data_IF_923788929862
#
_entry.id   IF_923788929862
#
_cell.length_a   1.000
_cell.length_b   1.000
_cell.length_c   1.000
_cell.angle_alpha   90.00
_cell.angle_beta   90.00
_cell.angle_gamma   90.00
#
_symmetry.space_group_name_H-M   'P 1'
#
loop_
_entity.id
_entity.type
_entity.pdbx_description
1 polymer ?
#
# COMPACT_ATOMS: atom_id res chain seq x y z
N UNK A 1 -27.56 -17.27 -5.52
CA UNK A 1 -25.77 -16.64 -4.77
C UNK A 1 -25.34 -17.73 -5.20
N UNK A 2 -24.99 -19.13 -4.71
CA UNK A 2 -24.30 -20.43 -4.55
C UNK A 2 -23.38 -20.21 -6.63
N UNK A 3 -24.33 -19.93 -7.52
CA UNK A 3 -23.67 -19.78 -8.78
C UNK A 3 -22.48 -18.54 -8.97
N UNK A 4 -23.58 -17.43 -8.58
CA UNK A 4 -21.81 -16.58 -8.53
C UNK A 4 -20.49 -16.81 -7.86
N UNK A 5 -20.99 -17.18 -6.62
CA UNK A 5 -19.94 -17.27 -5.87
C UNK A 5 -18.98 -18.38 -6.71
N UNK A 6 -19.45 -19.26 -7.26
CA UNK A 6 -19.05 -20.71 -7.85
C UNK A 6 -17.63 -20.56 -9.02
N UNK A 7 -18.65 -19.30 -9.84
CA UNK A 7 -18.34 -18.29 -11.06
C UNK A 7 -16.77 -17.08 -10.79
N UNK A 8 -16.92 -16.67 -9.54
CA UNK A 8 -15.84 -15.61 -9.00
C UNK A 8 -14.45 -16.80 -8.40
N UNK A 9 -15.38 -17.74 -8.04
CA UNK A 9 -13.87 -18.52 -7.12
C UNK A 9 -13.27 -19.18 -8.41
N UNK A 10 -13.78 -19.90 -9.34
CA UNK A 10 -13.12 -20.27 -11.39
C UNK A 10 -12.09 -19.15 -11.33
N UNK A 11 -12.78 -17.87 -11.24
CA UNK A 11 -12.17 -16.68 -12.12
C UNK A 11 -10.77 -16.34 -10.95
N UNK A 12 -10.22 -16.52 -9.96
CA UNK A 12 -9.35 -16.14 -9.00
C UNK A 12 -9.64 -15.15 -7.77
N UNK A 13 -11.01 -14.36 -8.23
CA UNK A 13 -11.66 -13.15 -8.00
C UNK A 13 -12.48 -13.54 -6.67
N UNK A 14 -12.21 -12.70 -5.26
CA UNK A 14 -12.57 -12.52 -3.95
C UNK A 14 -14.18 -12.74 -3.95
N UNK A 15 -15.71 -13.42 -3.87
CA UNK A 15 -16.95 -13.13 -4.03
C UNK A 15 -16.90 -11.61 -3.11
N UNK A 16 -15.97 -11.15 -2.23
CA UNK A 16 -15.91 -9.96 -1.40
C UNK A 16 -15.24 -8.88 -2.31
N UNK A 17 -15.87 -7.44 -1.83
CA UNK A 17 -15.32 -6.17 -2.48
C UNK A 17 -14.63 -5.17 -1.16
N UNK A 18 -13.47 -4.76 -1.46
CA UNK A 18 -13.33 -4.01 -0.31
C UNK A 18 -12.88 -2.33 -1.31
N UNK A 19 -14.06 -1.48 -0.28
CA UNK A 19 -14.37 -0.34 -0.82
C UNK A 19 -13.76 0.83 0.16
N UNK A 20 -13.37 0.67 0.70
CA UNK A 20 -12.62 1.32 1.69
C UNK A 20 -10.88 1.72 1.58
N UNK A 21 -10.60 2.86 1.80
CA UNK A 21 -8.77 3.35 1.66
C UNK A 21 -9.07 3.70 3.69
N UNK A 22 -8.04 2.86 4.16
CA UNK A 22 -7.71 2.97 5.72
C UNK A 22 -6.83 4.57 5.49
N UNK A 23 -6.55 5.33 6.30
CA UNK A 23 -5.84 5.75 6.52
C UNK A 23 -4.31 5.66 7.56
N UNK A 24 -3.14 5.68 7.62
CA UNK A 24 -2.54 5.89 8.94
C UNK A 24 -2.74 6.18 9.53
N UNK A 25 -2.90 5.41 10.75
CA UNK A 25 -3.43 5.32 11.98
C UNK A 25 -2.59 5.15 13.59
N UNK A 26 -1.20 4.86 13.20
CA UNK A 26 0.14 5.48 14.03
C UNK A 26 1.15 6.64 13.84
N UNK A 27 1.99 6.53 14.85
CA UNK A 27 2.94 7.69 14.40
C UNK A 27 3.92 7.12 14.01
N UNK A 28 4.07 5.71 13.63
CA UNK A 28 5.22 4.61 12.95
C UNK A 28 4.60 4.95 11.18
N UNK A 29 3.07 4.53 11.27
CA UNK A 29 2.98 4.36 9.81
C UNK A 29 2.93 6.01 8.97
N UNK A 30 3.15 6.94 10.22
CA UNK A 30 3.00 8.31 9.30
C UNK A 30 4.59 9.25 9.13
N UNK A 31 5.29 8.04 10.04
CA UNK A 31 6.92 8.41 9.55
C UNK A 31 7.53 8.97 8.18
N UNK A 32 6.90 7.33 7.19
CA UNK A 32 7.35 7.89 5.91
C UNK A 32 6.65 9.31 5.43
N UNK A 33 5.39 9.38 5.50
CA UNK A 33 4.84 10.88 4.92
C UNK A 33 5.55 12.05 5.46
N UNK A 34 6.40 12.00 7.17
CA UNK A 34 6.91 13.22 7.12
C UNK A 34 7.88 13.24 6.67
N UNK A 35 9.24 12.09 6.44
CA UNK A 35 10.31 12.06 5.90
C UNK A 35 10.11 12.21 4.62
N UNK A 36 8.99 12.21 3.74
CA UNK A 36 9.09 12.47 2.25
C UNK A 36 8.80 14.14 2.65
N UNK A 37 7.60 14.62 3.23
CA UNK A 37 7.51 16.13 2.92
C UNK A 37 8.69 16.95 4.13
N UNK A 38 9.34 16.22 4.62
CA UNK A 38 10.71 17.29 5.42
C UNK A 38 11.80 17.38 4.00
N UNK A 39 11.97 16.19 3.23
CA UNK A 39 12.87 15.92 2.21
C UNK A 39 12.72 16.56 1.13
N UNK A 40 11.16 16.45 0.75
CA UNK A 40 10.72 17.49 -0.17
C UNK A 40 10.37 19.09 0.01
N UNK A 41 10.41 19.47 1.10
CA UNK A 41 10.87 20.87 1.38
C UNK A 41 12.18 21.48 1.88
N UNK A 42 13.17 20.79 2.57
CA UNK A 42 14.40 21.22 2.84
C UNK A 42 15.43 20.80 1.31
N UNK A 43 15.02 20.14 0.77
CA UNK A 43 15.69 19.39 -0.66
C UNK A 43 15.20 19.42 -1.85
N UNK A 44 13.75 20.21 -1.91
CA UNK A 44 13.46 20.29 -3.37
C UNK A 44 13.97 20.33 -4.34
N UNK A 45 15.70 21.04 -4.58
CA UNK A 45 16.40 21.18 -5.13
C UNK A 45 17.30 20.04 -5.00
N UNK A 46 16.82 18.67 -4.92
CA UNK A 46 18.06 18.04 -4.60
C UNK A 46 19.79 17.67 -4.93
N UNK A 47 20.59 18.40 -4.43
CA UNK A 47 21.81 18.66 -4.58
C UNK A 47 23.08 17.68 -4.57
N UNK A 48 22.76 16.52 -4.16
CA UNK A 48 23.01 15.22 -3.60
C UNK A 48 23.74 15.77 -1.81
N UNK A 49 25.17 15.42 -1.85
CA UNK A 49 25.80 15.18 -0.67
C UNK A 49 25.47 16.51 0.17
N UNK A 50 25.39 17.72 -0.45
CA UNK A 50 24.98 19.41 0.41
C UNK A 50 23.88 19.06 0.62
N UNK A 51 22.83 18.28 0.30
CA UNK A 51 21.58 18.22 0.73
C UNK A 51 21.08 16.90 1.91
N UNK A 52 22.15 16.22 2.25
CA UNK A 52 21.73 14.88 2.90
C UNK A 52 21.75 15.25 4.21
N UNK A 53 20.93 14.64 5.32
CA UNK A 53 21.02 14.93 6.46
C UNK A 53 21.93 14.46 7.15
N UNK A 54 22.66 15.38 8.09
CA UNK A 54 23.97 15.43 8.45
C UNK A 54 24.42 14.01 9.43
N UNK A 55 22.99 13.49 10.03
CA UNK A 55 22.98 12.39 11.10
C UNK A 55 23.37 10.83 10.00
N UNK A 56 23.36 11.10 8.11
CA UNK A 56 23.20 9.59 7.51
C UNK A 56 24.35 9.89 6.37
N UNK A 57 25.54 9.94 7.35
CA UNK A 57 26.45 10.78 6.44
C UNK A 57 27.13 9.34 5.60
N UNK A 58 26.43 8.23 5.16
CA UNK A 58 26.62 7.21 4.31
C UNK A 58 25.82 7.37 3.21
N UNK A 59 24.82 7.83 3.40
CA UNK A 59 23.41 8.46 2.11
C UNK A 59 24.45 9.54 1.00
N UNK A 60 25.07 10.47 2.06
CA UNK A 60 25.43 11.00 0.81
C UNK A 60 26.37 10.63 0.08
N UNK A 61 26.89 9.57 0.27
CA UNK A 61 27.88 8.76 -1.00
C UNK A 61 26.65 7.77 -2.00
N UNK A 62 25.75 7.28 -1.00
CA UNK A 62 24.98 6.24 -1.72
C UNK A 62 23.04 7.17 -1.92
N UNK A 63 22.94 7.59 -2.06
CA UNK A 63 21.80 8.32 -2.52
C UNK A 63 20.70 8.13 -3.44
N UNK A 64 21.69 8.08 -4.39
CA UNK A 64 21.51 7.66 -5.92
C UNK A 64 21.19 6.57 -6.02
N UNK A 65 21.65 5.40 -5.58
CA UNK A 65 21.99 3.83 -5.86
C UNK A 65 20.79 3.53 -4.86
N UNK A 66 20.54 4.09 -3.39
CA UNK A 66 19.63 3.95 -2.18
C UNK A 66 18.31 4.10 -2.98
N UNK A 67 17.95 5.62 -3.73
CA UNK A 67 17.09 5.77 -4.53
C UNK A 67 16.36 5.15 -4.74
N UNK A 68 16.97 4.80 -5.75
CA UNK A 68 16.84 4.12 -6.97
C UNK A 68 16.13 2.54 -6.51
N UNK A 69 17.51 2.05 -5.86
CA UNK A 69 16.67 0.47 -4.97
C UNK A 69 15.42 0.48 -4.34
N UNK A 70 15.18 1.89 -3.62
CA UNK A 70 13.81 1.84 -3.00
C UNK A 70 12.74 2.17 -4.44
N UNK A 71 12.93 2.73 -4.81
CA UNK A 71 12.02 2.92 -6.47
C UNK A 71 11.57 1.63 -6.74
N UNK A 72 12.73 0.86 -7.12
CA UNK A 72 12.40 -0.69 -7.76
C UNK A 72 12.03 -1.40 -6.85
N UNK A 73 11.93 -1.11 -5.17
CA UNK A 73 11.49 -2.08 -4.29
C UNK A 73 9.73 -1.95 -4.65
N UNK A 74 9.24 -0.48 -4.45
CA UNK A 74 7.94 -0.22 -4.36
C UNK A 74 7.34 -0.36 -5.63
N UNK A 75 8.02 -0.34 -6.81
CA UNK A 75 7.83 -1.08 -8.28
C UNK A 75 6.98 -3.00 -7.89
N UNK A 76 8.03 -3.14 -7.69
CA UNK A 76 7.92 -4.51 -7.39
C UNK A 76 6.65 -4.88 -6.52
N UNK A 77 6.78 -4.62 -5.53
CA UNK A 77 5.61 -4.21 -4.23
C UNK A 77 3.89 -4.10 -5.02
N UNK A 78 4.16 -2.90 -5.65
CA UNK A 78 2.95 -2.38 -6.61
C UNK A 78 2.79 -3.42 -7.62
N UNK A 79 3.71 -4.10 -7.95
CA UNK A 79 3.01 -4.60 -9.81
C UNK A 79 2.88 -6.40 -9.04
N UNK A 80 3.65 -6.60 -8.39
CA UNK A 80 3.45 -8.56 -7.42
C UNK A 80 2.41 -8.78 -6.58
N UNK A 81 2.75 -7.33 -5.69
CA UNK A 81 1.65 -7.60 -4.50
C UNK A 81 0.42 -6.90 -4.50
N UNK A 82 0.59 -5.84 -4.39
CA UNK A 82 -0.64 -4.97 -4.28
C UNK A 82 -1.88 -4.83 -5.43
N UNK A 83 -0.94 -4.52 -7.15
CA UNK A 83 -2.51 -5.00 -8.01
C UNK A 83 -2.91 -5.75 -8.43
N UNK A 84 -2.26 -6.81 -7.81
CA UNK A 84 -3.06 -8.62 -7.67
C UNK A 84 -3.83 -8.00 -6.90
N UNK A 85 -3.73 -7.61 -5.46
CA UNK A 85 -4.71 -8.02 -4.60
C UNK A 85 -5.80 -6.73 -5.02
N UNK A 86 -5.58 -5.41 -4.90
CA UNK A 86 -6.62 -4.68 -5.72
C UNK A 86 -7.75 -5.19 -6.61
N UNK A 87 -7.36 -6.07 -7.76
CA UNK A 87 -8.03 -7.09 -8.85
C UNK A 87 -8.76 -8.01 -8.17
N UNK A 88 -8.48 -8.63 -7.10
CA UNK A 88 -8.90 -10.09 -6.91
C UNK A 88 -9.74 -9.24 -5.92
N UNK A 89 -9.63 -8.08 -5.29
CA UNK A 89 -10.37 -7.77 -3.99
C UNK A 89 -11.90 -6.79 -4.97
N UNK A 90 -11.52 -6.35 -6.51
CA UNK A 90 -12.60 -5.53 -7.11
C UNK A 90 -12.67 -4.17 -6.56
N UNK A 91 -11.45 -3.51 -5.95
CA UNK A 91 -11.82 -1.99 -5.33
C UNK A 91 -11.42 -1.28 -6.47
N UNK A 92 -12.95 -0.39 -5.60
CA UNK A 92 -13.05 0.88 -6.72
C UNK A 92 -11.86 1.74 -7.29
N UNK A 93 -12.15 2.62 -8.54
CA UNK A 93 -11.53 3.14 -8.89
C UNK A 93 -10.95 4.49 -8.11
N UNK A 94 -11.75 4.94 -7.35
CA UNK A 94 -11.43 6.35 -6.35
C UNK A 94 -10.57 5.82 -5.48
N UNK A 95 -10.52 4.35 -4.74
CA UNK A 95 -9.93 3.78 -3.53
C UNK A 95 -8.70 3.12 -4.40
N UNK A 96 -8.69 2.70 -5.44
CA UNK A 96 -7.74 1.89 -5.96
C UNK A 96 -6.07 3.47 -6.19
N UNK A 97 -6.51 4.07 -6.77
CA UNK A 97 -5.51 5.28 -6.66
C UNK A 97 -5.07 5.46 -5.36
N UNK A 98 -5.73 5.78 -4.63
CA UNK A 98 -5.31 6.10 -2.22
C UNK A 98 -4.22 5.14 -2.21
N UNK A 99 -4.87 3.60 -2.66
CA UNK A 99 -3.89 2.27 -2.38
C UNK A 99 -2.66 2.19 -2.96
N UNK A 100 -2.66 2.82 -4.37
CA UNK A 100 -1.58 2.99 -5.19
C UNK A 100 0.00 3.84 -4.94
N UNK A 101 -1.07 5.17 -4.11
CA UNK A 101 -0.15 5.92 -4.13
C UNK A 101 0.54 5.94 -2.61
N UNK A 102 -0.13 5.10 -1.70
CA UNK A 102 0.26 4.96 -0.68
C UNK A 102 1.36 4.19 0.13
N UNK A 103 1.32 2.60 -1.51
CA UNK A 103 1.99 1.65 -1.62
C UNK A 103 3.58 2.49 -2.12
N UNK A 104 3.59 3.39 -2.85
CA UNK A 104 4.44 4.43 -3.57
C UNK A 104 5.37 4.95 -2.28
N UNK A 105 4.63 5.70 -1.24
CA UNK A 105 5.18 6.10 -0.48
C UNK A 105 5.48 5.34 1.11
N UNK A 106 4.64 4.57 1.21
CA UNK A 106 4.90 3.76 2.58
C UNK A 106 5.75 2.70 2.39
N UNK A 107 4.89 1.90 1.41
CA UNK A 107 5.23 0.64 1.16
C UNK A 107 4.72 -0.76 1.78
N UNK A 108 5.39 -1.59 2.78
CA UNK A 108 5.07 -2.77 3.36
C UNK A 108 4.02 -2.13 4.22
N UNK A 109 4.10 -0.79 5.12
CA UNK A 109 3.16 -0.43 6.00
C UNK A 109 1.91 -0.14 5.10
N UNK A 110 1.38 0.25 4.23
CA UNK A 110 0.02 0.12 3.01
C UNK A 110 -0.28 -1.18 2.97
N UNK A 111 0.56 -1.86 2.16
CA UNK A 111 0.03 -3.57 2.13
C UNK A 111 -0.69 -3.94 3.55
N UNK A 112 0.36 -3.91 4.40
CA UNK A 112 -0.04 -4.17 5.80
C UNK A 112 -2.13 -3.72 5.70
N UNK A 113 -2.13 -2.33 5.96
CA UNK A 113 -3.35 -1.66 6.20
C UNK A 113 -3.95 -2.65 5.08
N UNK A 114 -4.13 -2.85 4.09
CA UNK A 114 -4.78 -3.49 3.09
C UNK A 114 -4.83 -4.72 3.32
N UNK A 115 -3.91 -6.06 3.94
CA UNK A 115 -4.54 -6.75 4.57
C UNK A 115 -5.14 -6.91 5.51
N UNK A 116 -5.23 -5.87 6.40
CA UNK A 116 -6.19 -5.52 7.63
C UNK A 116 -7.56 -5.47 6.84
N UNK A 117 -7.94 -4.51 6.05
CA UNK A 117 -9.01 -4.67 5.79
C UNK A 117 -9.62 -5.79 4.66
N UNK A 118 -9.08 -6.54 4.22
CA UNK A 118 -9.45 -7.92 3.66
C UNK A 118 -9.51 -8.67 4.73
N UNK A 119 -9.22 -8.84 6.10
CA UNK A 119 -9.20 -9.79 6.44
C UNK A 119 -10.86 -9.36 7.61
N UNK A 120 -11.04 -8.16 7.63
CA UNK A 120 -12.26 -7.61 8.29
C UNK A 120 -13.50 -7.68 7.35
N UNK A 121 -12.93 -7.16 6.01
CA UNK A 121 -14.23 -7.88 5.02
C UNK A 121 -14.48 -9.05 4.88
N UNK A 122 -13.76 -10.34 5.22
CA UNK A 122 -13.43 -11.90 5.27
C UNK A 122 -14.53 -12.33 6.50
N UNK A 123 -14.27 -11.78 7.48
CA UNK A 123 -14.91 -11.82 8.78
C UNK A 123 -16.49 -11.48 8.87
N UNK A 124 -16.47 -10.61 8.93
CA UNK A 124 -17.84 -10.19 8.47
C UNK A 124 -18.81 -9.97 7.63
N UNK A 125 -18.46 -10.85 6.66
CA UNK A 125 -19.28 -11.72 6.17
C UNK A 125 -19.68 -13.59 6.69
N UNK A 126 -18.47 -13.95 7.47
CA UNK A 126 -18.53 -15.05 7.93
C UNK A 126 -19.68 -15.15 9.33
N UNK A 127 -19.83 -13.86 9.81
CA UNK A 127 -20.58 -13.96 10.75
C UNK A 127 -22.35 -13.36 10.45
N UNK A 128 -21.89 -12.99 9.45
CA UNK A 128 -23.51 -12.04 8.49
C UNK A 128 -23.71 -13.61 7.88
N UNK A 129 -23.24 -14.06 7.52
CA UNK A 129 -23.77 -15.99 6.99
C UNK A 129 -23.99 -17.01 7.94
N UNK A 130 -23.89 -16.77 9.21
CA UNK A 130 -24.00 -17.66 10.17
C UNK A 130 -25.57 -17.30 11.37
N UNK A 131 -25.86 -15.90 10.90
CA UNK A 131 -26.94 -15.24 11.39
C UNK A 131 -28.55 -15.54 10.06
N UNK A 132 -28.14 -16.05 8.82
CA UNK A 132 -28.85 -16.18 7.94
C UNK A 132 -28.87 -17.87 7.73
N UNK A 133 -28.54 -18.93 8.21
CA UNK A 133 -29.25 -20.06 8.56
C UNK A 133 -29.71 -20.23 9.30
#
# INVERSE_FOLDING_TARGET
MALSKRAAAARGLSPHQVNEYVHPNSLVELLPFLMVGYLGTKYYRFRGPNDTPVWLPWFAKAWKPTLVSTVAMHVVELQYVMLPLLSKYKVSAEYRWKWITSVMVEGIFSLNRFKRSILKAETLNSETGLLVE
#
